data_IF_144416943408
#
_entry.id   IF_144416943408
#
_cell.length_a   1.000
_cell.length_b   1.000
_cell.length_c   1.000
_cell.angle_alpha   90.00
_cell.angle_beta   90.00
_cell.angle_gamma   90.00
#
_symmetry.space_group_name_H-M   'P 1'
#
loop_
_entity.id
_entity.type
_entity.pdbx_description
1 polymer ?
#
# COMPACT_ATOMS: atom_id res chain seq x y z
N UNK A 1 8.23 17.52 7.80
CA UNK A 1 8.03 18.09 9.26
C UNK A 1 7.59 16.92 9.98
N UNK A 2 7.77 16.46 11.35
CA UNK A 2 6.87 16.18 12.31
C UNK A 2 6.58 17.24 13.33
N UNK A 3 5.16 17.31 12.64
CA UNK A 3 4.68 18.48 13.70
C UNK A 3 4.83 17.77 14.85
N UNK A 4 5.21 18.64 16.15
CA UNK A 4 4.93 18.11 17.20
C UNK A 4 4.13 18.34 17.70
N UNK A 5 3.34 17.32 17.75
CA UNK A 5 1.81 16.91 18.18
C UNK A 5 2.10 16.92 19.78
N UNK A 6 1.24 18.10 20.18
CA UNK A 6 1.27 18.26 21.33
C UNK A 6 0.77 17.15 22.29
N UNK A 7 1.90 16.52 23.66
CA UNK A 7 1.30 15.16 24.61
C UNK A 7 0.42 15.35 25.05
N UNK A 8 -0.39 16.78 25.40
CA UNK A 8 -1.28 16.97 26.12
C UNK A 8 -2.62 16.48 24.93
N UNK A 9 -2.75 17.07 23.60
CA UNK A 9 -3.84 16.05 22.55
C UNK A 9 -3.56 14.94 22.35
N UNK A 10 -2.56 14.33 22.35
CA UNK A 10 -2.40 12.84 22.21
C UNK A 10 -3.59 12.24 22.96
N UNK A 11 -3.01 12.36 24.25
CA UNK A 11 -3.30 12.19 25.78
C UNK A 11 -4.87 12.30 25.44
N UNK A 12 -5.17 13.14 25.58
CA UNK A 12 -6.63 13.34 25.71
C UNK A 12 -7.86 13.15 24.20
N UNK A 13 -7.20 12.64 23.04
CA UNK A 13 -7.65 12.12 21.99
C UNK A 13 -7.66 10.40 22.30
N UNK A 14 -6.60 9.93 22.77
CA UNK A 14 -6.27 8.51 23.33
C UNK A 14 -7.72 8.41 24.65
N UNK A 15 -7.88 9.43 25.40
CA UNK A 15 -8.92 9.14 26.68
C UNK A 15 -10.15 8.82 25.67
N UNK A 16 -10.63 8.75 24.71
CA UNK A 16 -11.84 9.06 24.12
C UNK A 16 -12.53 7.53 23.66
N UNK A 17 -11.27 6.73 23.44
CA UNK A 17 -11.22 4.98 23.15
C UNK A 17 -11.67 4.29 24.23
N UNK A 18 -12.32 3.06 23.93
CA UNK A 18 -13.03 1.90 24.85
C UNK A 18 -12.07 0.89 24.65
N UNK A 19 -10.72 1.12 25.65
CA UNK A 19 -9.77 0.77 25.93
C UNK A 19 -9.85 -0.27 27.39
N UNK A 20 -9.16 -1.23 27.53
CA UNK A 20 -8.87 -2.47 29.14
C UNK A 20 -7.54 -1.03 29.92
N UNK A 21 -8.25 -0.86 31.25
CA UNK A 21 -7.02 0.35 32.23
C UNK A 21 -6.89 1.48 31.90
N UNK A 22 -5.93 1.96 32.93
CA UNK A 22 -5.24 3.33 32.56
C UNK A 22 -4.25 3.61 32.07
N UNK A 23 -4.05 4.31 31.10
CA UNK A 23 -2.97 5.04 30.22
C UNK A 23 -1.65 4.46 31.26
N UNK A 24 -0.74 4.05 30.91
CA UNK A 24 0.55 4.30 31.70
C UNK A 24 1.45 5.59 30.61
N UNK A 25 1.65 5.24 29.49
CA UNK A 25 2.29 5.37 28.53
C UNK A 25 2.02 5.76 27.09
N UNK A 26 2.54 7.16 26.44
CA UNK A 26 1.86 6.98 25.05
C UNK A 26 3.44 7.79 24.23
N UNK A 27 3.83 6.77 23.64
CA UNK A 27 5.03 7.00 22.38
C UNK A 27 5.06 7.24 21.10
N UNK A 28 5.75 7.71 20.09
CA UNK A 28 5.53 7.31 19.02
C UNK A 28 5.84 5.69 18.58
N UNK A 29 5.24 5.45 17.25
CA UNK A 29 5.32 4.37 17.12
C UNK A 29 5.49 4.26 15.44
N UNK A 30 6.42 3.35 15.15
CA UNK A 30 6.77 3.17 14.03
C UNK A 30 7.29 4.02 12.80
N UNK A 31 7.67 3.48 11.53
CA UNK A 31 8.00 4.47 10.73
C UNK A 31 7.45 4.57 9.53
N UNK A 32 6.34 5.00 9.22
CA UNK A 32 4.67 5.29 8.71
C UNK A 32 5.24 6.98 8.61
N UNK A 33 4.98 6.71 7.19
CA UNK A 33 4.82 8.46 6.86
C UNK A 33 3.88 8.68 6.36
N UNK A 34 2.57 8.89 6.25
CA UNK A 34 1.14 8.90 6.09
C UNK A 34 0.31 10.16 7.32
N UNK A 35 0.24 8.70 8.54
CA UNK A 35 -0.48 9.03 9.67
C UNK A 35 0.67 9.24 10.75
N UNK A 36 0.54 9.67 11.87
CA UNK A 36 1.41 10.19 13.07
C UNK A 36 0.15 8.82 13.88
N UNK A 37 1.16 7.87 14.32
CA UNK A 37 1.16 6.61 15.10
C UNK A 37 1.88 6.84 16.16
N UNK A 38 1.14 6.11 17.90
CA UNK A 38 1.38 6.10 18.41
C UNK A 38 1.02 4.71 19.26
N UNK A 39 2.07 4.50 20.09
CA UNK A 39 1.38 3.11 21.07
C UNK A 39 1.15 3.59 22.29
N UNK A 40 0.15 2.64 22.80
CA UNK A 40 -0.72 3.60 23.95
C UNK A 40 -0.45 2.08 24.93
N UNK A 41 0.31 2.52 26.05
CA UNK A 41 -0.10 1.16 27.12
C UNK A 41 -0.41 1.63 27.91
N UNK A 42 -0.69 0.77 28.88
CA UNK A 42 -2.06 0.66 30.06
C UNK A 42 -1.98 -0.14 30.89
N UNK A 43 -2.63 -0.46 31.93
CA UNK A 43 -2.10 -1.10 33.49
C UNK A 43 -3.16 -1.99 33.58
N UNK A 44 -3.74 -2.68 32.10
CA UNK A 44 -4.58 -4.11 31.61
C UNK A 44 -3.72 -4.64 32.34
N UNK A 45 -3.95 -6.41 32.69
CA UNK A 45 -2.98 -7.08 32.74
C UNK A 45 -3.34 -8.43 31.85
N UNK A 46 -3.92 -8.45 31.38
CA UNK A 46 -3.86 -8.69 29.72
C UNK A 46 -2.75 -8.67 28.79
N UNK A 47 -2.28 -7.52 28.80
CA UNK A 47 -1.13 -7.45 27.96
C UNK A 47 -1.16 -7.03 26.75
N UNK A 48 -2.41 -6.29 26.54
CA UNK A 48 -2.74 -5.58 25.22
C UNK A 48 -2.74 -4.31 25.10
N UNK A 49 -1.73 -3.81 24.13
CA UNK A 49 -1.27 -2.14 23.98
C UNK A 49 -2.31 -2.27 22.72
N UNK A 50 -2.28 -0.48 22.67
CA UNK A 50 -2.97 -0.21 21.12
C UNK A 50 -2.42 0.89 20.41
N UNK A 51 -2.93 0.35 19.06
CA UNK A 51 -2.13 2.09 18.32
C UNK A 51 -3.19 2.87 17.70
N UNK A 52 -2.89 3.99 18.54
CA UNK A 52 -3.26 5.30 18.48
C UNK A 52 -2.92 6.17 17.32
N UNK A 53 -4.09 6.44 16.28
CA UNK A 53 -3.78 7.09 15.00
C UNK A 53 -4.10 8.61 14.70
N UNK A 54 -3.30 9.39 14.54
CA UNK A 54 -4.29 10.52 13.80
C UNK A 54 -4.03 10.39 12.39
N UNK A 55 -5.14 10.59 11.99
CA UNK A 55 -5.78 10.34 10.54
C UNK A 55 -5.51 11.59 9.66
N UNK A 56 -4.39 11.42 8.30
CA UNK A 56 -4.06 12.11 7.44
C UNK A 56 -5.15 12.98 6.74
N UNK A 57 -6.32 13.69 7.41
CA UNK A 57 -7.18 14.00 6.88
C UNK A 57 -6.90 15.20 5.69
N UNK A 58 -5.84 15.78 5.11
CA UNK A 58 -6.05 16.11 3.95
C UNK A 58 -5.28 15.14 2.43
N UNK A 59 -4.86 14.00 3.06
CA UNK A 59 -5.00 13.27 2.00
C UNK A 59 -6.40 12.52 2.08
N UNK A 60 -7.16 11.90 2.85
CA UNK A 60 -8.00 11.43 2.89
C UNK A 60 -9.41 12.19 3.75
N UNK A 61 -9.94 13.27 2.97
CA UNK A 61 -10.83 13.69 3.26
C UNK A 61 -12.26 13.12 3.72
N UNK A 62 -12.55 12.16 3.02
CA UNK A 62 -13.51 11.50 3.21
C UNK A 62 -13.50 10.52 4.57
N UNK A 63 -12.71 10.72 5.84
CA UNK A 63 -12.21 9.99 6.66
C UNK A 63 -13.79 9.09 7.68
N UNK A 64 -15.10 9.36 7.27
CA UNK A 64 -16.10 8.39 7.43
C UNK A 64 -16.11 7.40 6.48
N UNK A 65 -15.98 7.70 5.03
CA UNK A 65 -15.86 6.59 4.32
C UNK A 65 -14.82 5.93 4.77
N UNK A 66 -12.96 6.31 4.88
CA UNK A 66 -12.36 5.58 5.65
C UNK A 66 -12.14 4.38 6.76
N UNK A 67 -12.96 5.12 7.41
CA UNK A 67 -13.29 4.54 8.60
C UNK A 67 -14.43 3.20 8.22
N UNK A 68 -15.05 3.60 7.74
CA UNK A 68 -16.42 2.20 7.28
C UNK A 68 -15.80 1.42 6.27
N UNK A 69 -14.96 1.39 5.52
CA UNK A 69 -13.72 0.50 4.57
C UNK A 69 -13.06 -0.27 5.47
N UNK A 70 -12.33 -0.03 6.40
CA UNK A 70 -12.08 -0.39 7.70
C UNK A 70 -12.45 -1.36 8.39
N UNK A 71 -13.57 -0.65 8.92
CA UNK A 71 -14.52 -2.10 9.46
C UNK A 71 -15.23 -3.19 8.69
N UNK A 72 -15.55 -2.86 8.06
CA UNK A 72 -15.86 -3.60 6.91
C UNK A 72 -15.40 -5.00 6.41
N UNK A 73 -13.92 -4.33 5.86
CA UNK A 73 -12.78 -5.17 5.97
C UNK A 73 -12.50 -6.15 6.86
N UNK A 74 -12.65 -5.24 8.17
CA UNK A 74 -12.10 -6.09 9.30
C UNK A 74 -13.15 -7.02 10.08
N UNK A 75 -14.69 -6.55 9.80
CA UNK A 75 -15.72 -7.64 10.12
C UNK A 75 -15.64 -9.14 9.29
N UNK A 76 -15.11 -8.47 8.34
CA UNK A 76 -15.29 -9.81 6.97
C UNK A 76 -14.26 -10.36 7.36
N UNK A 77 -13.10 -10.02 7.27
CA UNK A 77 -12.18 -10.86 7.72
C UNK A 77 -11.91 -12.14 8.75
N UNK A 78 -12.25 -11.24 9.88
CA UNK A 78 -12.65 -11.69 11.18
C UNK A 78 -13.75 -13.22 11.18
N UNK A 79 -14.97 -12.90 10.36
CA UNK A 79 -15.96 -14.25 10.11
C UNK A 79 -14.86 -15.30 9.01
N UNK A 80 -13.86 -15.32 8.22
CA UNK A 80 -13.15 -15.60 7.52
C UNK A 80 -11.95 -16.45 8.47
N UNK A 81 -11.95 -16.40 9.93
CA UNK A 81 -10.69 -17.34 10.42
C UNK A 81 -11.36 -18.80 10.75
N UNK A 82 -10.13 -18.97 11.01
CA UNK A 82 -11.03 -20.72 11.52
C UNK A 82 -11.35 -20.39 13.03
N UNK A 83 -12.29 -21.26 13.48
CA UNK A 83 -12.92 -21.32 14.95
C UNK A 83 -11.72 -21.42 15.89
N UNK A 84 -11.21 -22.11 15.68
CA UNK A 84 -9.46 -22.44 16.93
C UNK A 84 -8.79 -20.72 16.97
N UNK A 85 -9.24 -19.77 15.92
CA UNK A 85 -8.63 -18.40 15.87
C UNK A 85 -9.49 -17.80 16.13
N UNK A 86 -10.94 -17.69 15.78
CA UNK A 86 -11.81 -16.18 16.54
C UNK A 86 -11.83 -15.50 17.87
N UNK A 87 -11.68 -16.65 19.05
CA UNK A 87 -11.53 -16.56 20.04
C UNK A 87 -10.42 -15.22 20.46
N UNK A 88 -9.35 -15.11 19.17
CA UNK A 88 -8.22 -14.39 19.38
C UNK A 88 -8.02 -13.56 17.90
N UNK A 89 -8.52 -13.69 17.41
CA UNK A 89 -9.49 -12.64 16.08
C UNK A 89 -8.17 -11.23 16.14
N UNK A 90 -8.34 -10.32 16.91
CA UNK A 90 -7.45 -9.16 17.55
C UNK A 90 -6.33 -8.85 17.32
N UNK A 91 -5.42 -10.56 17.42
CA UNK A 91 -4.30 -11.06 17.14
C UNK A 91 -3.97 -11.03 15.50
N UNK A 92 -5.10 -11.75 14.68
CA UNK A 92 -4.89 -11.72 12.96
C UNK A 92 -5.77 -11.04 12.06
N UNK A 93 -6.17 -10.01 12.70
CA UNK A 93 -6.79 -9.35 12.16
C UNK A 93 -6.92 -7.59 12.62
N UNK A 94 -6.53 -6.89 11.47
CA UNK A 94 -6.45 -5.19 12.58
C UNK A 94 -7.42 -4.68 12.93
N UNK A 95 -8.06 -4.56 14.33
CA UNK A 95 -9.37 -4.67 14.78
C UNK A 95 -9.42 -3.00 15.46
N UNK A 96 -10.42 -2.13 14.97
CA UNK A 96 -10.84 -0.81 15.54
C UNK A 96 -11.52 -1.13 17.28
N UNK A 97 -10.56 -0.25 17.91
CA UNK A 97 -11.33 0.41 19.07
C UNK A 97 -12.47 1.31 18.72
N UNK A 98 -13.42 1.11 19.02
CA UNK A 98 -14.17 2.38 18.90
C UNK A 98 -14.29 3.27 19.89
N UNK A 99 -14.69 4.45 20.08
CA UNK A 99 -14.96 5.71 21.20
C UNK A 99 -16.17 4.88 22.01
N UNK A 100 -15.85 5.63 23.47
CA UNK A 100 -16.95 5.97 24.29
C UNK A 100 -18.16 6.24 23.89
N UNK A 101 -18.31 6.57 22.55
CA UNK A 101 -20.43 7.07 22.09
C UNK A 101 -19.98 5.62 21.12
N UNK A 102 -19.66 4.76 20.78
CA UNK A 102 -19.62 3.96 19.70
C UNK A 102 -19.33 3.82 18.03
N UNK A 103 -18.47 5.23 18.11
CA UNK A 103 -17.74 5.95 17.01
C UNK A 103 -16.54 5.10 16.45
N UNK A 104 -16.44 5.04 15.47
CA UNK A 104 -14.91 4.42 14.47
C UNK A 104 -14.13 5.62 14.94
N UNK A 105 -14.02 6.44 15.47
CA UNK A 105 -13.51 7.84 15.08
C UNK A 105 -13.42 9.27 16.20
N UNK A 106 -12.57 9.79 16.68
CA UNK A 106 -12.94 10.94 17.62
C UNK A 106 -12.40 11.92 16.57
N UNK A 107 -13.37 12.93 16.66
CA UNK A 107 -12.58 14.60 15.95
C UNK A 107 -11.78 15.01 17.43
N UNK A 108 -11.12 15.63 17.35
CA UNK A 108 -10.76 16.88 18.52
C UNK A 108 -11.00 18.13 18.76
N UNK A 109 -10.62 19.03 19.55
CA UNK A 109 -11.25 20.36 19.55
C UNK A 109 -10.42 21.01 18.61
N UNK A 110 -8.98 20.56 17.82
CA UNK A 110 -8.22 21.25 16.60
C UNK A 110 -9.08 20.76 16.01
N UNK A 111 -9.48 19.90 15.19
CA UNK A 111 -10.31 19.35 13.98
C UNK A 111 -9.63 18.38 13.27
N UNK A 112 -8.49 17.54 14.36
CA UNK A 112 -7.46 16.18 13.67
C UNK A 112 -8.49 15.40 13.92
N UNK A 113 -8.29 14.05 13.40
CA UNK A 113 -9.10 12.75 13.33
C UNK A 113 -8.17 11.97 13.87
N UNK A 114 -8.61 11.27 14.99
CA UNK A 114 -8.18 10.23 16.06
C UNK A 114 -8.91 9.12 15.24
N UNK A 115 -8.16 7.85 15.39
CA UNK A 115 -8.67 6.33 15.58
C UNK A 115 -7.60 5.39 16.46
N UNK A 116 -8.18 4.08 17.13
CA UNK A 116 -7.78 3.40 17.79
C UNK A 116 -7.41 2.13 17.15
N UNK A 117 -6.51 1.58 17.57
CA UNK A 117 -6.66 -0.47 16.84
C UNK A 117 -6.30 -0.87 18.25
N UNK A 118 -6.14 -2.04 18.28
CA UNK A 118 -5.69 -2.94 18.65
C UNK A 118 -4.22 -3.45 18.17
N UNK A 119 -3.27 -2.96 19.04
CA UNK A 119 -1.69 -3.49 18.84
C UNK A 119 -1.32 -4.99 18.84
N UNK A 120 -1.15 -5.40 17.65
CA UNK A 120 -0.72 -7.15 16.93
C UNK A 120 0.65 -6.83 17.76
N UNK A 121 0.83 -7.94 18.75
CA UNK A 121 2.02 -7.98 19.60
C UNK A 121 2.47 -9.11 18.72
N UNK A 122 4.10 -9.55 19.34
CA UNK A 122 5.03 -10.59 18.45
C UNK A 122 5.10 -10.60 16.98
N UNK A 123 5.24 -10.03 16.66
CA UNK A 123 5.19 -9.36 15.04
C UNK A 123 6.26 -8.79 14.88
N UNK A 124 6.83 -8.85 13.68
CA UNK A 124 8.01 -8.10 12.78
C UNK A 124 7.83 -7.77 11.23
N UNK A 125 8.17 -6.48 11.14
CA UNK A 125 8.00 -6.38 9.21
C UNK A 125 9.13 -6.15 8.88
N UNK A 126 9.50 -5.52 7.03
CA UNK A 126 10.86 -5.27 7.49
C UNK A 126 10.46 -4.52 6.05
N UNK A 127 11.59 -3.27 6.24
CA UNK A 127 11.36 -2.13 5.36
C UNK A 127 11.76 -2.86 4.13
N UNK A 128 12.73 -4.05 4.10
CA UNK A 128 13.57 -4.33 2.57
C UNK A 128 13.35 -5.92 2.24
N UNK A 129 13.08 -6.54 1.81
CA UNK A 129 12.95 -8.18 1.70
C UNK A 129 14.21 -8.63 1.21
N UNK A 130 14.74 -9.34 1.66
CA UNK A 130 16.13 -9.60 1.40
C UNK A 130 16.64 -11.36 1.23
N UNK A 131 15.14 -12.05 1.91
CA UNK A 131 15.24 -13.92 1.27
C UNK A 131 13.94 -14.07 0.79
N UNK A 132 14.36 -15.75 -0.27
CA UNK A 132 13.04 -16.00 -1.11
C UNK A 132 11.86 -15.91 0.32
N UNK A 133 12.43 -16.66 0.96
CA UNK A 133 11.16 -17.14 2.51
C UNK A 133 9.82 -15.62 2.80
N UNK A 134 11.30 -14.63 2.87
CA UNK A 134 10.24 -13.04 3.11
C UNK A 134 9.19 -12.98 1.84
N UNK A 135 10.10 -12.89 1.13
CA UNK A 135 9.21 -12.50 -0.35
C UNK A 135 7.96 -13.81 -0.58
N UNK A 136 8.43 -15.41 -0.14
CA UNK A 136 7.08 -15.91 -0.48
C UNK A 136 6.09 -15.62 0.79
N UNK A 137 6.43 -15.13 1.81
CA UNK A 137 5.14 -15.26 2.89
C UNK A 137 4.87 -13.75 2.52
N UNK A 138 5.02 -12.55 1.85
CA UNK A 138 4.40 -11.86 1.24
C UNK A 138 3.71 -11.41 0.32
N UNK A 139 4.04 -12.76 -0.22
CA UNK A 139 3.03 -13.15 -1.72
C UNK A 139 1.74 -13.91 -0.96
N UNK A 140 2.01 -14.76 -0.20
CA UNK A 140 1.02 -15.71 0.97
C UNK A 140 0.09 -14.39 1.27
N UNK A 141 0.54 -13.77 1.88
CA UNK A 141 0.44 -12.48 2.97
C UNK A 141 -1.21 -11.95 1.89
N UNK A 142 -0.83 -10.95 0.89
CA UNK A 142 -1.29 -10.74 0.06
C UNK A 142 -2.45 -11.16 -0.92
N UNK A 143 -1.96 -12.71 -1.58
CA UNK A 143 -2.80 -13.26 -2.24
C UNK A 143 -3.92 -14.37 -0.50
N UNK A 144 -3.96 -14.32 0.39
CA UNK A 144 -4.76 -14.71 1.54
C UNK A 144 -5.47 -13.47 1.53
N UNK A 145 -5.17 -12.45 1.65
CA UNK A 145 -5.60 -10.92 1.65
C UNK A 145 -7.19 -10.85 0.38
N UNK A 146 -6.65 -10.95 -0.59
CA UNK A 146 -7.57 -10.87 -1.61
C UNK A 146 -8.25 -12.08 -1.70
N UNK A 147 -8.11 -13.41 -1.65
CA UNK A 147 -8.77 -14.70 -1.41
C UNK A 147 -9.98 -14.62 -0.10
N UNK A 148 -9.54 -13.50 1.06
CA UNK A 148 -10.43 -13.79 2.24
C UNK A 148 -11.53 -12.58 1.58
N UNK A 149 -11.48 -11.77 0.65
CA UNK A 149 -11.84 -10.49 0.60
C UNK A 149 -13.10 -10.72 -1.10
N UNK A 150 -12.50 -11.98 -1.77
CA UNK A 150 -12.92 -12.69 -3.09
C UNK A 150 -14.60 -12.23 -2.78
N UNK A 151 -15.50 -12.85 -2.04
CA UNK A 151 -16.71 -13.05 -2.02
C UNK A 151 -17.62 -11.70 -1.04
N UNK A 152 -16.39 -10.93 -0.05
CA UNK A 152 -17.11 -9.21 -0.21
C UNK A 152 -17.43 -8.42 -1.12
N UNK A 153 -18.39 -8.04 -1.36
CA UNK A 153 -19.62 -7.36 -2.75
C UNK A 153 -17.86 -5.76 -2.73
N UNK A 154 -17.72 -5.47 -3.86
CA UNK A 154 -16.61 -4.58 -3.68
C UNK A 154 -17.63 -2.98 -4.09
N UNK A 155 -18.53 -3.28 -4.56
CA UNK A 155 -19.43 -2.37 -4.82
C UNK A 155 -19.95 -1.42 -3.10
N UNK A 156 -19.68 -1.72 -2.32
CA UNK A 156 -20.07 -1.50 -0.90
C UNK A 156 -18.74 -1.24 -0.27
N UNK A 157 -17.38 -0.75 -1.16
CA UNK A 157 -16.24 -0.19 -0.53
C UNK A 157 -16.10 1.16 -1.26
N UNK A 158 -15.95 2.37 -0.53
CA UNK A 158 -15.66 3.74 -0.77
C UNK A 158 -14.94 4.19 -1.65
N UNK A 159 -14.36 4.64 -2.47
CA UNK A 159 -13.45 5.35 -2.90
C UNK A 159 -12.46 6.69 -2.56
N UNK A 160 -11.89 6.54 -1.26
CA UNK A 160 -11.50 7.92 -0.54
C UNK A 160 -10.65 8.19 -0.78
N UNK A 161 -9.78 7.61 -2.30
CA UNK A 161 -8.61 8.71 -2.58
C UNK A 161 -9.18 8.50 -4.63
N UNK A 162 -9.92 9.09 -5.05
CA UNK A 162 -10.65 8.61 -6.15
C UNK A 162 -8.56 8.91 -7.14
N UNK A 163 -8.91 8.16 -8.10
CA UNK A 163 -7.95 7.75 -9.73
C UNK A 163 -6.64 7.58 -9.16
N UNK A 164 -6.27 6.77 -7.34
CA UNK A 164 -5.51 6.47 -7.04
C UNK A 164 -4.26 5.93 -7.89
N UNK A 165 -5.03 4.38 -8.63
CA UNK A 165 -4.29 3.93 -9.91
C UNK A 165 -4.92 4.15 -11.23
N UNK A 166 -5.29 5.39 -11.63
CA UNK A 166 -5.77 6.09 -12.48
C UNK A 166 -4.93 6.47 -13.52
N UNK A 167 -4.00 5.08 -14.78
CA UNK A 167 -2.85 5.93 -15.14
C UNK A 167 -3.26 6.87 -16.29
N UNK A 168 -4.43 6.86 -16.74
CA UNK A 168 -5.01 7.81 -17.52
C UNK A 168 -5.20 9.32 -16.66
N UNK A 169 -5.27 9.28 -15.77
CA UNK A 169 -5.57 10.87 -14.90
C UNK A 169 -4.27 10.50 -14.61
N UNK A 170 -3.49 10.17 -14.07
CA UNK A 170 -1.65 10.57 -13.93
C UNK A 170 -1.19 11.40 -14.83
N UNK A 171 -1.05 10.28 -16.30
CA UNK A 171 -0.91 11.13 -17.57
C UNK A 171 -1.32 12.64 -17.81
N UNK A 172 -2.49 12.59 -18.06
CA UNK A 172 -3.37 13.92 -17.83
C UNK A 172 -2.91 15.25 -16.66
N UNK A 173 -2.21 14.80 -15.69
CA UNK A 173 -1.64 15.74 -14.88
C UNK A 173 -0.57 15.90 -14.86
N UNK A 174 0.74 15.23 -15.73
CA UNK A 174 1.88 15.29 -16.50
C UNK A 174 1.99 16.01 -17.44
N UNK A 175 0.71 15.96 -18.48
CA UNK A 175 0.83 17.19 -19.62
C UNK A 175 0.55 18.35 -18.82
N UNK A 176 -0.59 18.47 -17.94
CA UNK A 176 -0.63 19.85 -17.49
C UNK A 176 0.91 19.95 -16.20
N UNK A 177 1.08 19.76 -16.33
CA UNK A 177 2.51 20.40 -15.20
C UNK A 177 3.82 20.62 -16.91
N UNK A 178 3.47 19.58 -17.64
CA UNK A 178 4.47 20.27 -18.93
C UNK A 178 4.40 21.30 -19.36
N UNK A 179 2.74 21.68 -19.83
CA UNK A 179 2.28 22.78 -20.64
C UNK A 179 2.44 24.29 -19.76
N UNK A 180 2.45 24.22 -18.20
CA UNK A 180 2.13 25.09 -16.97
C UNK A 180 3.95 25.26 -17.14
N UNK A 181 4.80 24.05 -17.41
CA UNK A 181 6.22 24.30 -16.76
C UNK A 181 6.78 25.12 -15.74
N UNK A 182 5.88 25.32 -14.78
CA UNK A 182 5.85 26.18 -13.60
C UNK A 182 7.39 26.50 -13.25
N UNK A 183 8.20 25.65 -12.87
CA UNK A 183 9.49 25.74 -12.11
C UNK A 183 11.01 25.68 -13.64
N UNK A 184 10.29 26.15 -14.83
CA UNK A 184 11.35 25.89 -15.97
C UNK A 184 12.03 24.67 -15.88
N UNK A 185 12.13 23.50 -15.52
CA UNK A 185 12.42 21.63 -15.49
C UNK A 185 12.69 21.22 -16.55
N UNK A 186 11.60 21.94 -17.44
CA UNK A 186 11.20 20.95 -18.91
C UNK A 186 12.28 20.05 -19.93
N UNK A 187 12.96 21.06 -19.55
CA UNK A 187 14.10 20.99 -20.64
C UNK A 187 15.12 19.89 -20.12
N UNK A 188 15.03 19.69 -19.01
CA UNK A 188 16.16 18.75 -18.17
C UNK A 188 15.33 17.35 -18.05
N UNK A 189 14.27 17.40 -18.67
CA UNK A 189 13.62 16.01 -18.94
C UNK A 189 12.87 15.28 -20.25
N UNK A 190 13.26 16.01 -21.24
CA UNK A 190 12.80 15.78 -22.77
C UNK A 190 13.05 14.16 -22.94
N UNK A 191 13.81 13.52 -22.74
CA UNK A 191 14.47 12.05 -23.03
C UNK A 191 13.31 11.48 -21.97
N UNK A 192 13.41 11.89 -20.55
CA UNK A 192 12.09 11.16 -19.80
C UNK A 192 10.25 11.37 -19.87
N UNK A 193 10.39 12.14 -20.74
CA UNK A 193 8.65 12.37 -21.89
C UNK A 193 8.65 11.42 -23.12
N UNK A 194 9.94 11.46 -23.62
CA UNK A 194 9.66 10.43 -24.90
C UNK A 194 9.54 9.09 -24.12
N UNK A 195 10.38 8.58 -23.27
CA UNK A 195 10.50 7.50 -22.31
C UNK A 195 8.89 7.09 -21.89
N UNK A 196 7.96 7.96 -21.63
CA UNK A 196 6.51 8.30 -21.10
C UNK A 196 5.27 7.71 -22.43
N UNK A 197 5.59 8.66 -23.41
CA UNK A 197 4.83 8.62 -24.78
C UNK A 197 5.24 7.53 -25.40
N UNK A 198 6.36 6.68 -25.58
CA UNK A 198 6.87 5.17 -26.20
C UNK A 198 5.69 4.49 -25.31
N UNK A 199 5.47 4.19 -24.34
CA UNK A 199 4.57 3.05 -23.41
C UNK A 199 3.37 3.49 -22.56
N UNK A 200 2.77 4.99 -23.29
CA UNK A 200 1.73 4.92 -22.68
C UNK A 200 0.24 3.88 -23.16
N UNK A 201 0.44 3.36 -24.14
CA UNK A 201 -0.50 2.47 -24.88
C UNK A 201 -0.42 0.94 -24.05
N UNK A 202 0.79 0.76 -23.74
CA UNK A 202 0.63 -0.74 -22.73
C UNK A 202 0.42 -0.15 -21.41
N UNK A 203 0.98 1.05 -20.83
CA UNK A 203 0.53 1.39 -19.60
C UNK A 203 -0.83 1.17 -19.59
N UNK A 204 -1.29 1.90 -20.77
CA UNK A 204 -3.02 1.44 -20.11
C UNK A 204 -4.17 0.36 -20.18
N UNK A 205 -3.42 -0.62 -20.66
CA UNK A 205 -3.57 -1.75 -20.91
C UNK A 205 -4.53 -2.46 -19.84
N UNK A 206 -4.66 -2.26 -18.45
CA UNK A 206 -5.28 -3.03 -17.34
C UNK A 206 -6.36 -2.06 -17.38
N UNK A 207 -6.42 -0.92 -17.39
CA UNK A 207 -7.25 0.36 -17.28
C UNK A 207 -8.83 0.43 -18.48
N UNK A 208 -8.23 -0.26 -19.69
CA UNK A 208 -8.42 -0.16 -20.88
C UNK A 208 -9.76 -2.10 -20.50
N UNK A 209 -9.09 -3.23 -20.32
CA UNK A 209 -9.56 -4.24 -20.20
C UNK A 209 -10.65 -4.26 -19.12
N UNK A 210 -10.30 -3.51 -18.05
CA UNK A 210 -11.17 -3.11 -16.99
C UNK A 210 -12.73 -1.91 -17.87
N UNK A 211 -12.14 -1.52 -18.38
CA UNK A 211 -13.56 -0.60 -18.98
C UNK A 211 -14.71 -1.28 -20.26
N UNK A 212 -13.54 -2.50 -20.59
CA UNK A 212 -14.63 -3.01 -21.61
C UNK A 212 -15.01 -4.42 -20.70
N UNK A 213 -14.93 -4.23 -19.67
CA UNK A 213 -15.92 -5.36 -18.59
C UNK A 213 -14.71 -6.69 -18.75
N UNK A 214 -13.50 -6.89 -19.05
CA UNK A 214 -12.88 -8.46 -18.82
C UNK A 214 -12.60 -8.26 -17.48
N UNK A 215 -11.89 -7.27 -16.90
CA UNK A 215 -11.15 -7.12 -15.28
C UNK A 215 -12.27 -7.31 -14.36
N UNK A 216 -12.79 -8.34 -13.66
CA UNK A 216 -13.52 -7.77 -12.17
C UNK A 216 -12.66 -6.88 -11.44
N UNK A 217 -14.07 -6.09 -11.14
CA UNK A 217 -13.70 -5.14 -10.05
C UNK A 217 -13.63 -5.82 -8.30
N UNK A 218 -12.50 -5.69 -7.65
CA UNK A 218 -12.18 -6.71 -6.72
C UNK A 218 -11.74 -5.52 -5.46
N UNK A 219 -11.70 -6.14 -4.43
CA UNK A 219 -11.09 -5.35 -2.96
C UNK A 219 -10.02 -5.41 -3.11
N UNK A 220 -9.20 -4.46 -3.23
CA UNK A 220 -7.23 -4.16 -3.06
C UNK A 220 -7.01 -3.62 -2.13
N UNK A 221 -5.88 -3.62 -1.65
CA UNK A 221 -4.89 -3.72 -0.74
C UNK A 221 -4.36 -1.41 -1.56
N UNK A 222 -4.04 -1.68 -2.48
CA UNK A 222 -3.48 -0.82 -3.26
C UNK A 222 -2.31 -0.21 -2.54
N UNK A 223 -1.40 -0.40 -1.70
CA UNK A 223 -0.21 -0.15 -0.71
C UNK A 223 0.41 -1.65 -0.60
N UNK A 224 0.65 -2.25 -1.64
CA UNK A 224 1.50 -3.68 -1.14
C UNK A 224 3.04 -3.59 -0.80
N UNK A 225 3.20 -2.65 0.09
CA UNK A 225 4.91 -2.74 0.58
C UNK A 225 4.91 -3.87 1.39
N UNK A 226 5.91 -4.31 1.51
CA UNK A 226 6.25 -5.53 2.35
C UNK A 226 6.14 -5.36 3.89
N UNK A 227 6.27 -3.90 4.39
CA UNK A 227 6.10 -3.37 5.75
C UNK A 227 4.79 -3.74 6.24
N UNK A 228 3.88 -3.53 5.42
CA UNK A 228 2.31 -3.81 5.51
C UNK A 228 2.16 -4.78 5.82
N UNK A 229 3.24 -5.86 5.67
CA UNK A 229 2.59 -7.58 6.13
C UNK A 229 3.51 -7.77 7.50
N UNK A 230 3.08 -7.57 8.34
CA UNK A 230 2.98 -8.60 9.71
C UNK A 230 3.64 -9.98 10.05
N UNK A 231 4.64 -10.56 10.27
CA UNK A 231 5.59 -11.93 10.44
C UNK A 231 5.48 -12.16 11.60
N UNK A 232 5.21 -13.50 12.30
CA UNK A 232 5.51 -13.90 13.14
C UNK A 232 7.36 -14.14 13.75
N UNK A 233 6.93 -15.02 14.56
CA UNK A 233 8.52 -15.16 15.28
C UNK A 233 9.59 -15.86 14.66
N UNK A 234 8.47 -16.67 13.60
CA UNK A 234 9.23 -17.57 12.44
C UNK A 234 9.21 -17.31 11.38
N UNK A 235 8.79 -16.15 11.03
CA UNK A 235 8.73 -15.16 9.55
C UNK A 235 7.66 -15.53 9.16
N UNK A 236 6.15 -16.62 9.68
CA UNK A 236 5.20 -16.56 8.92
C UNK A 236 4.52 -15.56 8.81
N UNK A 237 3.74 -15.67 7.88
CA UNK A 237 2.56 -14.54 8.03
C UNK A 237 1.20 -14.72 9.30
N UNK A 238 1.54 -13.13 9.47
CA UNK A 238 0.59 -13.04 10.92
C UNK A 238 -0.81 -12.41 10.24
N UNK A 239 -0.45 -11.16 9.06
CA UNK A 239 -1.82 -10.24 8.69
C UNK A 239 -0.82 -9.03 7.98
N UNK A 240 -2.36 -8.31 7.20
CA UNK A 240 -1.71 -7.37 6.29
C UNK A 240 -2.14 -6.33 7.13
N UNK A 241 -1.36 -5.23 7.28
CA UNK A 241 -2.01 -3.87 7.86
C UNK A 241 -1.56 -2.96 6.63
N UNK A 242 -2.47 -1.28 7.63
CA UNK A 242 -2.22 -0.35 6.74
C UNK A 242 -3.52 -0.42 5.67
N UNK A 243 -5.06 -0.48 6.21
CA UNK A 243 -6.00 -0.32 5.14
C UNK A 243 -6.27 0.31 5.17
N UNK A 244 -5.73 2.00 5.02
CA UNK A 244 -6.13 2.81 4.55
C UNK A 244 -6.73 3.35 3.01
N UNK A 245 -5.84 2.75 1.95
CA UNK A 245 -6.01 2.17 0.55
C UNK A 245 -6.82 0.99 0.60
N UNK A 246 -7.82 0.51 1.30
CA UNK A 246 -8.20 -0.74 0.38
C UNK A 246 -9.57 -0.08 0.29
N UNK A 247 -9.32 0.07 -1.20
CA UNK A 247 -10.68 0.37 -1.86
C UNK A 247 -11.09 -0.34 -3.60
N UNK A 248 -11.83 -0.50 -3.88
CA UNK A 248 -12.10 -1.12 -5.16
C UNK A 248 -10.95 -0.92 -5.96
N UNK A 249 -10.85 -1.97 -6.93
CA UNK A 249 -9.38 -2.20 -7.65
C UNK A 249 -9.56 -3.01 -8.52
N UNK A 250 -8.07 -3.21 -9.32
CA UNK A 250 -8.15 -4.92 -9.75
C UNK A 250 -6.67 -5.45 -9.35
N UNK A 251 -6.68 -6.68 -8.97
CA UNK A 251 -5.72 -7.44 -8.60
C UNK A 251 -4.36 -7.26 -9.13
N UNK A 252 -4.18 -7.04 -10.41
CA UNK A 252 -3.11 -6.44 -10.97
C UNK A 252 -2.12 -5.36 -10.10
N UNK A 253 -2.87 -4.88 -9.98
CA UNK A 253 -2.29 -3.28 -8.97
C UNK A 253 -1.93 -3.52 -7.85
N UNK A 254 -2.22 -4.78 -7.00
CA UNK A 254 -1.37 -4.96 -5.56
C UNK A 254 -0.75 -5.97 -6.29
N UNK A 255 -0.51 -6.61 -7.22
CA UNK A 255 0.22 -7.86 -7.26
C UNK A 255 1.55 -6.41 -7.85
N UNK A 256 1.55 -6.00 -8.93
CA UNK A 256 2.68 -5.15 -9.77
C UNK A 256 2.71 -4.43 -8.15
N UNK A 257 2.35 -3.79 -7.65
CA UNK A 257 3.24 -2.48 -6.23
C UNK A 257 3.77 -3.36 -5.18
N UNK A 258 3.75 -4.62 -5.64
CA UNK A 258 4.28 -5.46 -4.17
C UNK A 258 5.71 -5.80 -4.87
N UNK A 259 5.49 -5.98 -6.30
CA UNK A 259 7.16 -6.67 -7.57
C UNK A 259 7.51 -5.36 -6.95
N UNK A 260 7.28 -3.81 -7.53
CA UNK A 260 7.96 -2.49 -7.41
C UNK A 260 8.74 -2.83 -6.49
N UNK A 261 8.60 -3.03 -4.99
CA UNK A 261 8.81 -2.70 -3.60
C UNK A 261 10.06 -3.95 -2.98
N UNK A 262 9.20 -5.25 -3.43
CA UNK A 262 10.51 -6.39 -3.42
C UNK A 262 11.46 -7.11 -4.37
N UNK A 263 11.85 -6.68 -5.52
CA UNK A 263 12.50 -7.22 -6.30
C UNK A 263 13.29 -6.14 -6.48
N UNK A 264 13.08 -4.68 -6.21
CA UNK A 264 14.65 -4.11 -6.43
C UNK A 264 15.17 -3.69 -5.05
N UNK A 265 16.56 -4.06 -5.03
CA UNK A 265 17.44 -3.76 -3.95
C UNK A 265 17.83 -2.63 -3.67
N UNK A 266 17.49 -1.84 -4.47
CA UNK A 266 17.77 -0.25 -4.80
C UNK A 266 16.93 0.40 -4.22
N UNK A 267 17.37 1.40 -3.16
CA UNK A 267 16.58 2.66 -2.66
C UNK A 267 15.64 3.36 -4.15
N UNK A 268 14.44 3.65 -3.26
CA UNK A 268 13.68 4.84 -4.13
C UNK A 268 14.34 5.89 -4.84
N UNK A 269 14.70 6.63 -4.08
CA UNK A 269 15.75 7.43 -4.71
C UNK A 269 17.46 7.15 -5.04
N UNK A 270 17.62 6.34 -5.31
CA UNK A 270 19.29 5.49 -5.51
C UNK A 270 19.60 6.26 -6.65
N UNK A 271 20.93 7.38 -6.41
CA UNK A 271 21.59 7.99 -7.43
C UNK A 271 22.31 7.02 -8.66
N UNK A 272 22.49 6.41 -8.13
CA UNK A 272 23.27 5.12 -9.13
C UNK A 272 22.79 4.15 -9.58
N UNK A 273 21.95 4.47 -10.73
CA UNK A 273 20.91 3.71 -11.46
C UNK A 273 21.52 2.01 -12.13
N UNK A 274 22.91 2.04 -12.15
CA UNK A 274 23.47 0.53 -12.42
C UNK A 274 23.09 -0.64 -11.19
N UNK A 275 22.40 -0.09 -10.07
CA UNK A 275 22.14 -0.78 -9.11
C UNK A 275 20.86 -1.13 -9.01
N UNK A 276 20.00 -0.14 -9.56
CA UNK A 276 18.53 -0.54 -10.18
C UNK A 276 18.97 -2.16 -11.44
N UNK A 277 18.06 -3.10 -10.61
CA UNK A 277 18.34 -4.21 -10.74
C UNK A 277 17.18 -5.41 -9.93
N UNK A 278 16.83 -6.36 -11.09
CA UNK A 278 15.75 -7.28 -11.19
C UNK A 278 16.53 -8.26 -10.11
N UNK A 279 16.08 -9.02 -8.88
CA UNK A 279 15.92 -9.80 -8.02
C UNK A 279 15.08 -11.11 -8.61
N UNK A 280 15.73 -11.54 -9.66
CA UNK A 280 14.12 -12.84 -9.76
C UNK A 280 13.99 -14.17 -8.82
N UNK A 281 14.83 -14.34 -8.13
CA UNK A 281 14.65 -15.72 -7.03
C UNK A 281 13.71 -14.56 -6.11
N UNK A 282 13.22 -13.54 -5.83
CA UNK A 282 12.19 -13.16 -4.67
C UNK A 282 11.22 -12.59 -5.58
N UNK A 283 11.11 -12.32 -7.14
CA UNK A 283 9.88 -12.32 -7.96
C UNK A 283 9.61 -13.65 -8.36
N UNK A 284 9.97 -15.16 -8.23
CA UNK A 284 9.81 -15.83 -7.94
C UNK A 284 9.12 -16.31 -7.22
N UNK A 285 9.71 -16.38 -5.59
CA UNK A 285 9.08 -16.79 -4.79
C UNK A 285 7.83 -15.76 -4.16
N UNK A 286 7.82 -14.68 -4.50
CA UNK A 286 6.62 -13.79 -4.63
C UNK A 286 5.88 -14.47 -5.07
N UNK A 287 5.71 -14.10 -6.50
CA UNK A 287 5.08 -14.87 -7.57
C UNK A 287 4.10 -16.65 -6.59
N UNK A 288 5.10 -17.47 -6.39
CA UNK A 288 4.51 -18.84 -5.52
C UNK A 288 4.08 -18.54 -4.91
N UNK A 289 4.38 -17.73 -3.67
CA UNK A 289 3.44 -17.60 -2.57
C UNK A 289 1.74 -16.56 -2.94
N UNK A 290 2.19 -15.94 -3.87
CA UNK A 290 0.87 -15.45 -4.44
C UNK A 290 -0.17 -16.13 -4.56
N UNK A 291 0.56 -16.91 -6.21
CA UNK A 291 -0.04 -17.81 -7.05
C UNK A 291 -1.67 -18.99 -5.79
N UNK A 292 -0.29 -19.02 -4.58
CA UNK A 292 -0.26 -20.63 -3.89
C UNK A 292 -1.83 -20.45 -2.87
N UNK A 293 -1.88 -18.86 -3.28
CA UNK A 293 -3.19 -18.75 -2.36
C UNK A 293 -4.47 -17.99 -3.18
N UNK A 294 -4.20 -17.22 -4.22
CA UNK A 294 -5.06 -16.50 -4.77
C UNK A 294 -5.43 -16.94 -6.18
N UNK A 295 -4.66 -18.13 -6.74
CA UNK A 295 -5.21 -18.72 -7.94
C UNK A 295 -6.29 -19.45 -8.10
N UNK A 296 -7.26 -19.90 -7.22
CA UNK A 296 -8.14 -20.58 -7.19
C UNK A 296 -9.25 -19.55 -7.27
N UNK A 297 -9.20 -18.37 -7.15
CA UNK A 297 -10.38 -17.64 -7.01
C UNK A 297 -10.06 -16.58 -8.84
N UNK A 298 -9.18 -16.33 -8.94
CA UNK A 298 -8.79 -15.24 -10.17
C UNK A 298 -9.33 -15.96 -11.30
N UNK A 299 -9.87 -15.15 -12.29
CA UNK A 299 -10.17 -15.40 -13.61
C UNK A 299 -8.80 -15.82 -14.48
N UNK A 300 -9.02 -16.06 -15.55
CA UNK A 300 -7.89 -16.05 -16.82
C UNK A 300 -7.35 -14.52 -16.93
N UNK A 301 -8.34 -13.91 -17.32
CA UNK A 301 -8.12 -12.03 -17.44
C UNK A 301 -7.29 -11.55 -16.44
N UNK A 302 -7.59 -11.92 -15.03
CA UNK A 302 -7.03 -11.98 -14.52
C UNK A 302 -5.27 -11.87 -14.04
N UNK A 303 -5.22 -13.76 -14.16
CA UNK A 303 -4.14 -14.13 -14.03
C UNK A 303 -3.26 -13.56 -15.11
N UNK A 304 -3.34 -13.04 -16.45
CA UNK A 304 -2.91 -12.68 -17.98
C UNK A 304 -2.67 -10.76 -17.67
N UNK A 305 -3.20 -10.33 -16.50
CA UNK A 305 -3.38 -9.35 -15.88
C UNK A 305 -2.08 -8.90 -15.47
N UNK A 306 -1.45 -9.83 -14.29
CA UNK A 306 -0.68 -10.08 -13.64
C UNK A 306 0.84 -8.79 -13.96
N UNK A 307 1.07 -9.60 -15.21
CA UNK A 307 2.80 -9.24 -15.33
C UNK A 307 2.66 -7.77 -15.93
N UNK A 308 1.40 -7.01 -17.02
CA UNK A 308 0.96 -5.73 -17.05
C UNK A 308 0.82 -4.79 -15.71
N UNK A 309 0.78 -5.60 -14.21
CA UNK A 309 0.79 -4.75 -13.33
C UNK A 309 2.39 -4.40 -13.06
N UNK A 310 2.99 -5.53 -13.50
CA UNK A 310 4.36 -5.32 -13.03
C UNK A 310 5.17 -4.35 -13.67
N UNK A 311 4.62 -3.59 -15.02
CA UNK A 311 4.97 -3.07 -15.51
C UNK A 311 4.39 -1.57 -15.20
N UNK A 312 3.07 -1.70 -14.83
CA UNK A 312 2.29 -0.49 -14.79
C UNK A 312 2.69 0.24 -13.42
N UNK A 313 3.10 -0.32 -12.62
CA UNK A 313 2.97 0.37 -10.69
C UNK A 313 4.15 1.43 -10.89
N UNK A 314 5.33 0.53 -10.89
CA UNK A 314 6.72 1.65 -11.37
C UNK A 314 6.28 2.83 -12.35
N UNK A 315 6.06 2.55 -13.65
CA UNK A 315 5.76 3.50 -14.55
C UNK A 315 5.14 4.25 -14.04
N UNK A 316 3.90 4.30 -13.17
CA UNK A 316 2.40 5.19 -12.58
C UNK A 316 3.73 6.19 -11.56
N UNK A 317 4.20 5.21 -10.62
CA UNK A 317 4.90 5.91 -9.58
C UNK A 317 6.43 6.89 -10.33
N UNK A 318 6.87 6.33 -11.25
CA UNK A 318 7.59 7.61 -12.13
C UNK A 318 7.09 8.94 -12.63
N UNK A 319 5.63 8.25 -13.25
CA UNK A 319 4.63 9.42 -13.79
C UNK A 319 4.26 10.71 -12.26
N UNK A 320 4.37 10.11 -11.48
CA UNK A 320 3.87 10.59 -9.76
C UNK A 320 4.74 11.79 -10.04
N UNK A 321 6.50 11.22 -9.60
CA UNK A 321 7.36 11.67 -9.72
C UNK A 321 7.73 12.67 -9.90
N UNK A 322 7.66 12.27 -11.78
CA UNK A 322 8.12 13.38 -12.69
C UNK A 322 6.96 14.69 -12.53
N UNK A 323 5.86 14.45 -12.42
CA UNK A 323 4.72 15.40 -12.17
C UNK A 323 5.01 16.55 -11.28
N UNK A 324 5.47 15.82 -10.15
CA UNK A 324 5.90 16.41 -9.19
C UNK A 324 6.80 17.23 -8.86
N UNK A 325 8.02 16.87 -9.41
CA UNK A 325 9.08 17.51 -9.68
C UNK A 325 9.23 18.75 -10.94
N UNK A 326 8.03 18.24 -11.95
CA UNK A 326 7.70 19.75 -12.61
C UNK A 326 7.13 20.76 -12.09
N UNK A 327 6.37 20.63 -11.24
CA UNK A 327 5.36 21.46 -10.31
C UNK A 327 5.65 22.07 -9.03
N UNK A 328 7.22 21.66 -8.73
CA UNK A 328 8.41 22.07 -7.67
C UNK A 328 7.56 21.66 -6.56
N UNK A 329 7.36 20.26 -6.38
CA UNK A 329 7.82 19.52 -5.02
C UNK A 329 6.79 19.19 -3.73
N UNK A 330 5.94 19.81 -4.34
CA UNK A 330 4.80 19.92 -3.46
C UNK A 330 3.76 18.85 -2.96
N UNK A 331 4.02 17.71 -3.45
CA UNK A 331 3.06 16.31 -3.15
C UNK A 331 4.11 15.42 -2.20
N UNK A 332 4.89 15.42 -2.70
CA UNK A 332 6.24 13.89 -1.81
C UNK A 332 7.53 15.14 -1.49
N UNK A 333 7.12 14.36 0.38
CA UNK A 333 8.46 15.07 0.65
C UNK A 333 10.05 15.07 0.18
N UNK A 334 10.88 16.15 -0.74
CA UNK A 334 12.28 16.09 -0.98
C UNK A 334 13.09 16.62 -0.28
N UNK A 335 14.43 15.83 0.03
CA UNK A 335 15.43 16.21 0.63
C UNK A 335 16.35 17.31 0.02
N UNK A 336 16.29 17.49 -1.42
CA UNK A 336 17.52 18.47 -2.26
C UNK A 336 16.37 18.84 -3.61
N UNK A 337 16.83 19.76 -4.60
CA UNK A 337 15.90 20.07 -5.35
C UNK A 337 15.48 19.32 -6.64
N UNK A 338 16.64 18.28 -6.59
CA UNK A 338 16.20 17.19 -7.92
C UNK A 338 16.12 15.79 -7.51
N UNK A 339 15.68 15.54 -5.87
CA UNK A 339 14.95 14.55 -5.60
C UNK A 339 13.96 14.07 -6.37
N UNK A 340 12.89 13.94 -6.34
CA UNK A 340 11.69 13.14 -7.48
C UNK A 340 12.17 13.10 -8.91
N UNK A 341 13.44 13.96 -9.16
CA UNK A 341 13.61 13.34 -10.88
C UNK A 341 14.71 12.23 -10.33
N UNK A 342 15.33 12.42 -9.67
CA UNK A 342 16.20 11.15 -8.94
C UNK A 342 15.17 9.60 -9.04
N UNK A 343 14.11 9.84 -8.39
CA UNK A 343 13.31 8.67 -7.80
C UNK A 343 12.55 8.28 -9.19
N UNK A 344 12.11 8.88 -10.21
CA UNK A 344 11.64 8.89 -11.67
C UNK A 344 12.62 8.50 -12.23
N UNK A 345 13.63 8.83 -12.23
CA UNK A 345 14.79 7.95 -13.52
C UNK A 345 15.24 6.30 -12.30
N UNK A 346 14.95 6.34 -11.74
CA UNK A 346 15.41 4.99 -10.73
C UNK A 346 13.85 3.94 -11.09
N UNK A 347 12.32 4.27 -10.89
CA UNK A 347 11.35 3.79 -11.16
C UNK A 347 11.21 3.19 -13.26
N UNK A 348 11.94 4.66 -13.87
CA UNK A 348 12.13 4.43 -15.26
C UNK A 348 13.28 3.05 -15.18
N UNK A 349 14.12 3.02 -14.61
CA UNK A 349 15.12 2.39 -15.05
C UNK A 349 14.69 0.60 -14.52
N UNK A 350 13.92 0.95 -13.91
CA UNK A 350 12.75 -0.64 -13.11
C UNK A 350 12.18 -0.76 -14.24
N UNK A 351 11.65 0.15 -14.93
CA UNK A 351 10.53 -0.50 -16.20
C UNK A 351 11.43 -1.07 -17.02
N UNK A 352 12.21 -0.64 -17.37
CA UNK A 352 13.50 -1.08 -18.61
C UNK A 352 14.09 -2.28 -18.38
N UNK A 353 14.33 -2.36 -17.16
CA UNK A 353 14.89 -3.70 -16.71
C UNK A 353 14.02 -5.04 -16.45
N UNK A 354 13.28 -4.63 -15.86
CA UNK A 354 11.73 -5.44 -16.34
C UNK A 354 10.79 -5.64 -17.72
N UNK A 355 10.75 -4.66 -18.48
CA UNK A 355 10.76 -5.03 -19.95
C UNK A 355 11.85 -5.77 -20.54
N UNK A 356 12.97 -5.46 -20.35
CA UNK A 356 14.24 -6.64 -20.54
C UNK A 356 14.12 -8.16 -20.21
N UNK A 357 13.46 -8.58 -18.79
CA UNK A 357 13.43 -9.52 -18.34
C UNK A 357 11.78 -10.09 -18.65
N UNK A 358 10.94 -9.20 -19.59
CA UNK A 358 9.63 -9.99 -19.60
C UNK A 358 9.26 -11.42 -20.24
N UNK A 359 10.14 -12.08 -20.43
CA UNK A 359 9.71 -13.10 -21.11
C UNK A 359 10.33 -14.23 -19.90
N UNK A 360 11.27 -14.12 -19.11
CA UNK A 360 12.08 -15.20 -17.53
C UNK A 360 10.62 -14.53 -16.82
N UNK A 361 9.92 -13.18 -16.77
CA UNK A 361 8.96 -12.87 -15.43
C UNK A 361 7.52 -13.97 -15.81
N UNK A 362 7.47 -13.81 -17.06
CA UNK A 362 6.12 -14.70 -17.59
C UNK A 362 6.61 -15.49 -17.62
N UNK A 363 7.12 -16.45 -18.24
CA UNK A 363 7.34 -17.93 -17.72
C UNK A 363 7.39 -18.13 -16.29
N UNK A 364 7.67 -17.35 -15.48
CA UNK A 364 7.57 -17.50 -13.97
C UNK A 364 6.22 -17.51 -13.55
N UNK A 365 5.29 -16.60 -13.88
CA UNK A 365 4.30 -16.50 -13.36
C UNK A 365 3.50 -17.79 -14.13
N UNK A 366 3.60 -18.24 -15.48
CA UNK A 366 2.67 -19.52 -15.83
C UNK A 366 3.32 -20.86 -15.44
N UNK A 367 4.27 -20.99 -14.74
CA UNK A 367 4.68 -22.51 -14.15
C UNK A 367 3.91 -22.36 -13.06
N UNK A 368 2.84 -21.37 -12.10
CA UNK A 368 2.56 -21.42 -10.96
C UNK A 368 0.88 -21.15 -10.87
N UNK A 369 0.60 -20.70 -12.57
CA UNK A 369 -0.91 -20.81 -12.77
C UNK A 369 -0.90 -22.31 -13.37
N UNK A 370 -0.30 -23.05 -14.00
CA UNK A 370 -0.47 -24.58 -14.53
C UNK A 370 -0.37 -25.36 -12.84
#
# INVERSE_FOLDING_TARGET
>A
MSILTNSAQVSESAKNFEFLGDIIDIVPFGSGHINDTFCVTTTNTAGISYLLQRINHHIFADVAGLMYNIQLVENHLKRKLPADKQALADQYVLSIIPTKEEKLFFQDTDGDYWRMFVLIRNTKSYDIVETPQQAREGGKAFGQFQLNLADLDATKIVEVLPNFHNIDFRLSNLNKAIEKNSEGRLAAVEDIIQFIRARESRMKTILKQAKDGLLPLRITHNDTKFNNVLLDAQDQVQCVIDLDTVMPGHVAYDFGDAIRTIINPAAEDETDLSKVKLNIPLFEAYTAGYLGEAKGFLTAAELDSLLEGVFLLPFMQGVRFLTDYLEGDHYFKVAYSDHNLVRTKTQFKLVSELEAAENELQAIIEKYVK
#
